data_IF_144882603717
#
_entry.id   IF_144882603717
#
_cell.length_a   1.000
_cell.length_b   1.000
_cell.length_c   1.000
_cell.angle_alpha   90.00
_cell.angle_beta   90.00
_cell.angle_gamma   90.00
#
_symmetry.space_group_name_H-M   'P 1'
#
loop_
_entity.id
_entity.type
_entity.pdbx_description
1 polymer ?
#
# COMPACT_ATOMS: atom_id res chain seq x y z
N UNK A 1 -21.60 -27.28 23.36
CA UNK A 1 -21.02 -27.63 22.17
C UNK A 1 -22.17 -28.25 20.91
N UNK A 2 -22.54 -27.97 20.37
CA UNK A 2 -23.39 -27.87 18.93
C UNK A 2 -22.43 -28.07 17.97
N UNK A 3 -22.38 -29.13 17.58
CA UNK A 3 -21.94 -29.73 16.21
C UNK A 3 -22.82 -28.71 14.65
N UNK A 4 -22.31 -27.92 14.21
CA UNK A 4 -23.59 -27.57 13.43
C UNK A 4 -23.11 -28.69 12.08
N UNK A 5 -24.24 -29.30 11.65
CA UNK A 5 -24.10 -30.37 10.90
C UNK A 5 -24.42 -29.44 9.54
N UNK A 6 -23.74 -29.84 8.44
CA UNK A 6 -23.83 -29.22 7.14
C UNK A 6 -24.98 -30.73 6.72
N UNK A 7 -25.80 -30.06 5.64
CA UNK A 7 -26.73 -31.31 4.83
C UNK A 7 -26.10 -32.05 3.62
N UNK A 8 -25.94 -33.63 4.01
CA UNK A 8 -25.65 -34.60 3.39
C UNK A 8 -25.75 -34.19 1.37
N UNK A 9 -24.88 -34.31 0.71
CA UNK A 9 -24.85 -34.60 -0.64
C UNK A 9 -23.56 -35.25 -1.33
N UNK A 10 -24.16 -36.66 -1.35
CA UNK A 10 -22.67 -37.87 -1.07
C UNK A 10 -21.88 -36.94 -2.24
N UNK A 11 -20.66 -36.79 -1.32
CA UNK A 11 -19.16 -36.40 -1.53
C UNK A 11 -18.18 -35.75 0.12
N UNK A 12 -17.53 -36.66 0.34
CA UNK A 12 -16.78 -36.16 1.29
C UNK A 12 -15.89 -34.67 1.54
N UNK A 13 -16.71 -33.41 1.77
CA UNK A 13 -15.64 -31.99 2.07
C UNK A 13 -15.29 -32.57 3.97
N UNK A 14 -14.19 -32.82 3.86
CA UNK A 14 -13.70 -33.36 5.64
C UNK A 14 -12.60 -31.61 5.16
N UNK A 15 -12.81 -30.60 6.23
CA UNK A 15 -11.93 -29.81 5.95
C UNK A 15 -10.84 -29.90 6.84
N UNK A 16 -10.91 -31.26 7.55
CA UNK A 16 -9.91 -31.54 8.50
C UNK A 16 -8.41 -31.90 7.55
N UNK A 17 -8.88 -32.25 6.33
CA UNK A 17 -7.86 -33.28 4.99
C UNK A 17 -6.65 -32.04 4.25
N UNK A 18 -7.26 -30.70 4.51
CA UNK A 18 -6.19 -29.42 4.50
C UNK A 18 -5.74 -29.03 5.48
N UNK A 19 -4.19 -30.13 6.17
CA UNK A 19 -3.98 -29.35 7.57
C UNK A 19 -3.44 -27.93 7.79
N UNK A 20 -3.88 -27.74 8.73
CA UNK A 20 -3.67 -26.35 9.02
C UNK A 20 -2.47 -26.31 9.65
N UNK A 21 -1.37 -25.82 10.43
CA UNK A 21 -0.43 -25.80 11.10
C UNK A 21 -0.84 -26.41 12.90
N UNK A 22 0.14 -27.75 13.12
CA UNK A 22 -0.22 -28.07 14.55
C UNK A 22 -0.92 -26.89 15.66
N UNK A 23 -2.14 -26.96 16.35
CA UNK A 23 -3.00 -25.82 17.17
C UNK A 23 -3.14 -24.20 16.61
N UNK A 24 -4.13 -23.98 15.91
CA UNK A 24 -4.27 -22.77 15.95
C UNK A 24 -4.76 -22.12 16.86
N UNK A 25 -4.54 -20.69 17.92
CA UNK A 25 -4.94 -20.33 18.79
C UNK A 25 -6.60 -20.22 18.66
N UNK A 26 -7.59 -19.81 19.49
CA UNK A 26 -9.32 -19.66 19.45
C UNK A 26 -9.54 -18.93 18.71
N UNK A 27 -8.65 -17.62 18.93
CA UNK A 27 -8.90 -16.37 17.64
C UNK A 27 -9.36 -16.77 16.02
N UNK A 28 -7.66 -17.42 15.83
CA UNK A 28 -7.54 -18.03 14.73
C UNK A 28 -8.24 -18.86 14.06
N UNK A 29 -8.28 -20.25 15.14
CA UNK A 29 -9.10 -21.20 14.81
C UNK A 29 -11.16 -20.74 14.22
N UNK A 30 -11.41 -19.78 15.09
CA UNK A 30 -12.93 -18.69 14.61
C UNK A 30 -12.56 -18.42 13.27
N UNK A 31 -12.13 -17.21 13.35
CA UNK A 31 -11.12 -16.72 11.84
C UNK A 31 -11.55 -17.94 10.69
N UNK A 32 -10.43 -18.66 10.95
CA UNK A 32 -10.73 -19.59 9.96
C UNK A 32 -12.02 -20.85 9.47
N UNK A 33 -12.91 -21.28 10.90
CA UNK A 33 -13.65 -21.72 10.13
C UNK A 33 -15.08 -20.76 9.41
N UNK A 34 -14.85 -19.53 10.30
CA UNK A 34 -15.78 -18.48 9.63
C UNK A 34 -15.38 -17.86 7.97
N UNK A 35 -14.08 -17.89 7.38
CA UNK A 35 -13.49 -18.21 6.04
C UNK A 35 -14.09 -19.55 4.90
N UNK A 36 -13.42 -20.38 5.85
CA UNK A 36 -13.60 -21.78 4.64
C UNK A 36 -15.95 -21.71 5.15
N UNK A 37 -16.55 -21.47 5.82
CA UNK A 37 -18.07 -21.26 5.92
C UNK A 37 -18.23 -19.95 4.86
N UNK A 38 -17.23 -18.93 4.35
CA UNK A 38 -17.78 -17.87 3.46
C UNK A 38 -17.38 -18.21 2.21
N UNK A 39 -16.61 -19.42 2.02
CA UNK A 39 -16.04 -20.02 0.80
C UNK A 39 -16.24 -20.82 0.27
N UNK A 40 -15.43 -22.06 1.34
CA UNK A 40 -15.92 -22.78 0.60
C UNK A 40 -17.52 -23.77 0.85
N UNK A 41 -18.25 -23.46 2.11
CA UNK A 41 -19.95 -23.96 2.39
C UNK A 41 -20.22 -22.66 1.60
N UNK A 42 -19.86 -21.72 1.69
CA UNK A 42 -21.08 -20.72 0.50
C UNK A 42 -21.07 -21.33 -0.53
N UNK A 43 -19.85 -21.63 -1.71
CA UNK A 43 -19.60 -22.43 -2.52
C UNK A 43 -20.53 -23.84 -2.84
N UNK A 44 -20.86 -24.70 -1.81
CA UNK A 44 -21.44 -25.76 -1.37
C UNK A 44 -23.14 -25.39 -1.47
N UNK A 45 -23.27 -24.48 -0.94
CA UNK A 45 -24.85 -24.24 -0.49
C UNK A 45 -25.10 -23.10 -1.75
N UNK A 46 -24.14 -22.31 -2.44
CA UNK A 46 -25.08 -21.58 -3.25
C UNK A 46 -24.50 -21.50 -5.20
N UNK A 47 -23.79 -22.73 -5.23
CA UNK A 47 -22.74 -22.06 -6.21
C UNK A 47 -23.11 -23.09 -7.18
N UNK A 48 -22.65 -23.00 -8.74
CA UNK A 48 -22.79 -23.94 -9.90
C UNK A 48 -21.63 -25.29 -9.51
N UNK A 49 -22.68 -26.38 -9.28
CA UNK A 49 -21.89 -27.88 -9.13
C UNK A 49 -22.40 -28.58 -10.76
N UNK A 50 -21.51 -29.65 -10.90
CA UNK A 50 -21.41 -30.69 -11.78
C UNK A 50 -20.15 -31.65 -11.31
N UNK A 51 -20.38 -32.78 -11.47
CA UNK A 51 -19.48 -33.84 -11.16
C UNK A 51 -18.19 -33.50 -11.96
N UNK A 52 -18.01 -32.64 -13.21
CA UNK A 52 -17.11 -32.42 -14.10
C UNK A 52 -15.99 -31.52 -13.47
N UNK A 53 -16.36 -30.36 -12.71
CA UNK A 53 -15.51 -29.44 -12.13
C UNK A 53 -15.53 -29.17 -10.99
N UNK A 54 -16.66 -29.95 -9.63
CA UNK A 54 -16.85 -29.25 -8.48
C UNK A 54 -15.34 -30.15 -7.80
N UNK A 55 -14.56 -31.16 -7.71
CA UNK A 55 -13.84 -31.09 -7.49
C UNK A 55 -12.32 -30.70 -6.99
N UNK A 56 -12.42 -29.54 -9.01
CA UNK A 56 -11.51 -28.73 -8.78
C UNK A 56 -11.90 -27.34 -8.07
N UNK A 57 -13.02 -27.36 -8.09
CA UNK A 57 -13.50 -25.92 -7.90
C UNK A 57 -13.46 -25.69 -5.75
N UNK A 58 -13.67 -27.02 -5.42
CA UNK A 58 -13.45 -26.90 -4.10
C UNK A 58 -12.12 -26.57 -4.05
N UNK A 59 -11.18 -27.79 -4.39
CA UNK A 59 -9.64 -27.39 -4.42
C UNK A 59 -9.83 -25.77 -4.66
N UNK A 60 -9.91 -25.07 -5.26
CA UNK A 60 -9.29 -23.79 -6.15
C UNK A 60 -10.33 -22.94 -4.19
N UNK A 61 -11.08 -23.24 -4.13
CA UNK A 61 -11.67 -22.10 -2.76
C UNK A 61 -11.03 -22.45 -1.35
N UNK A 62 -10.47 -23.90 -1.63
CA UNK A 62 -9.90 -24.49 -0.07
C UNK A 62 -8.57 -23.95 -0.34
N UNK A 63 -7.78 -23.23 -1.17
CA UNK A 63 -6.58 -22.80 -1.24
C UNK A 63 -6.67 -21.44 -1.54
N UNK A 64 -8.17 -20.90 -1.72
CA UNK A 64 -8.25 -19.28 -1.81
C UNK A 64 -7.96 -19.31 -0.53
N UNK A 65 -9.15 -19.87 0.33
CA UNK A 65 -9.06 -19.35 2.27
C UNK A 65 -8.02 -19.60 2.68
N UNK A 66 -6.78 -20.55 2.05
CA UNK A 66 -5.66 -20.77 3.14
C UNK A 66 -4.41 -19.89 2.78
N UNK A 67 -4.61 -19.32 1.13
CA UNK A 67 -3.69 -17.88 0.77
C UNK A 67 -3.64 -17.17 1.25
N UNK A 68 -5.23 -16.83 2.10
CA UNK A 68 -5.36 -15.57 1.90
C UNK A 68 -5.49 -15.70 3.99
N UNK A 69 -5.31 -16.66 4.13
CA UNK A 69 -4.84 -16.92 5.84
C UNK A 69 -3.94 -17.04 6.36
N UNK A 70 -3.23 -16.37 7.24
CA UNK A 70 -2.17 -16.36 7.93
C UNK A 70 -1.19 -17.49 7.36
N UNK A 71 -0.55 -17.17 6.16
CA UNK A 71 0.12 -18.54 5.72
C UNK A 71 2.03 -18.03 5.28
N UNK A 72 3.23 -18.90 5.46
CA UNK A 72 4.30 -18.37 5.25
C UNK A 72 4.23 -19.15 3.67
N UNK A 73 3.48 -20.27 3.33
CA UNK A 73 4.21 -20.35 1.94
C UNK A 73 2.44 -20.10 0.94
N UNK A 74 2.41 -18.25 0.72
CA UNK A 74 1.45 -17.99 0.03
C UNK A 74 1.88 -18.54 -1.56
N UNK A 75 2.91 -18.25 -1.58
CA UNK A 75 3.68 -18.98 -3.08
C UNK A 75 3.07 -20.29 -3.82
N UNK A 76 2.89 -20.96 -3.08
CA UNK A 76 2.56 -22.71 -3.24
C UNK A 76 0.72 -22.63 -2.84
N UNK A 77 -0.14 -21.95 -2.23
CA UNK A 77 -1.52 -22.06 -2.12
C UNK A 77 -1.97 -21.10 -3.40
N UNK A 78 -0.83 -20.46 -3.83
CA UNK A 78 -1.34 -19.15 -4.83
C UNK A 78 -1.23 -20.68 -6.28
N UNK A 79 -0.15 -20.96 -6.42
CA UNK A 79 -0.04 -22.06 -7.26
C UNK A 79 -1.12 -22.76 -7.70
N UNK A 80 -1.17 -23.69 -6.70
CA UNK A 80 -2.15 -24.30 -6.63
C UNK A 80 -3.97 -24.22 -7.06
N UNK A 81 -4.24 -22.89 -6.09
CA UNK A 81 -5.33 -22.31 -6.76
C UNK A 81 -5.41 -22.01 -8.19
N UNK A 82 -4.37 -21.51 -8.47
CA UNK A 82 -4.28 -21.50 -10.34
C UNK A 82 -4.79 -22.35 -10.76
N UNK A 83 -4.15 -24.20 -10.66
CA UNK A 83 -4.26 -24.90 -11.60
C UNK A 83 -5.63 -25.53 -11.10
N UNK A 84 -6.03 -25.43 -9.79
CA UNK A 84 -7.27 -25.70 -9.49
C UNK A 84 -8.75 -25.23 -10.31
N UNK A 85 -8.31 -23.99 -9.98
CA UNK A 85 -9.05 -23.08 -10.84
C UNK A 85 -9.07 -23.00 -12.50
N UNK A 86 -8.23 -23.21 -13.22
CA UNK A 86 -8.27 -23.45 -14.59
C UNK A 86 -8.76 -24.88 -15.12
N UNK A 87 -8.57 -25.91 -14.30
CA UNK A 87 -9.12 -26.80 -14.51
C UNK A 87 -10.73 -26.98 -14.28
N UNK A 88 -11.26 -26.38 -12.99
CA UNK A 88 -12.58 -25.74 -13.14
C UNK A 88 -13.11 -25.04 -14.32
N UNK A 89 -12.63 -23.93 -15.06
CA UNK A 89 -12.86 -23.00 -15.96
C UNK A 89 -12.62 -24.89 -17.18
N UNK A 90 -11.87 -25.33 -17.48
CA UNK A 90 -12.01 -25.93 -18.90
C UNK A 90 -12.61 -26.98 -18.67
N UNK A 91 -13.00 -27.35 -17.93
CA UNK A 91 -14.53 -28.45 -17.40
C UNK A 91 -15.73 -27.88 -18.09
N UNK A 92 -15.92 -26.41 -17.69
CA UNK A 92 -17.13 -25.79 -18.60
C UNK A 92 -17.63 -25.18 -17.41
N UNK A 93 -17.17 -24.93 -15.77
CA UNK A 93 -17.64 -24.09 -14.71
C UNK A 93 -17.49 -22.57 -15.24
N UNK A 94 -19.17 -22.15 -14.59
CA UNK A 94 -19.20 -20.70 -15.10
C UNK A 94 -19.40 -19.85 -14.12
N UNK A 95 -19.66 -20.77 -12.73
CA UNK A 95 -19.73 -20.25 -11.06
C UNK A 95 -18.87 -18.90 -11.65
N UNK A 96 -19.41 -17.81 -10.91
CA UNK A 96 -18.43 -16.45 -10.97
C UNK A 96 -17.42 -16.09 -9.86
N UNK A 97 -18.06 -17.09 -8.38
CA UNK A 97 -17.31 -17.39 -7.47
C UNK A 97 -16.03 -17.75 -7.96
N UNK A 98 -16.05 -18.79 -8.04
CA UNK A 98 -14.81 -19.90 -8.94
C UNK A 98 -14.14 -19.25 -9.95
N UNK A 99 -14.76 -18.10 -11.39
CA UNK A 99 -13.89 -17.30 -11.89
C UNK A 99 -13.24 -16.10 -11.04
N UNK A 100 -13.71 -15.30 -10.20
CA UNK A 100 -13.20 -14.85 -9.39
C UNK A 100 -11.62 -15.68 -8.56
N UNK A 101 -11.96 -16.47 -7.95
CA UNK A 101 -11.10 -16.80 -7.27
C UNK A 101 -10.06 -17.25 -8.16
N UNK A 102 -10.00 -17.93 -9.26
CA UNK A 102 -9.05 -17.88 -9.99
C UNK A 102 -8.39 -16.74 -10.88
N UNK A 103 -9.38 -16.01 -11.31
CA UNK A 103 -8.99 -14.42 -11.67
C UNK A 103 -7.63 -13.70 -10.87
N UNK A 104 -8.06 -14.02 -9.67
CA UNK A 104 -6.97 -13.29 -8.17
C UNK A 104 -5.76 -13.76 -8.32
N UNK A 105 -5.43 -15.17 -8.09
CA UNK A 105 -4.00 -15.62 -8.10
C UNK A 105 -3.37 -15.41 -9.71
N UNK A 106 -4.17 -15.63 -10.63
CA UNK A 106 -3.51 -15.28 -11.87
C UNK A 106 -2.19 -13.79 -11.96
N UNK A 107 -3.00 -12.98 -11.27
CA UNK A 107 -3.00 -11.81 -11.78
C UNK A 107 -1.22 -11.36 -10.92
N UNK A 108 -0.77 -11.95 -9.87
CA UNK A 108 0.80 -11.62 -9.20
C UNK A 108 1.61 -13.23 -10.06
N UNK A 109 0.93 -13.94 -10.42
CA UNK A 109 1.75 -14.99 -11.11
C UNK A 109 1.92 -15.03 -12.46
N UNK A 110 1.26 -14.38 -13.40
CA UNK A 110 0.77 -14.25 -14.73
C UNK A 110 2.09 -12.46 -15.32
N UNK A 111 2.41 -12.83 -16.56
CA UNK A 111 2.64 -11.36 -17.49
C UNK A 111 1.80 -10.58 -17.64
N UNK A 112 0.50 -10.86 -17.89
CA UNK A 112 -0.35 -10.15 -18.39
C UNK A 112 -2.09 -10.47 -17.44
N UNK A 113 -1.83 -9.65 -16.66
CA UNK A 113 -3.36 -9.19 -15.82
C UNK A 113 -4.93 -8.91 -16.68
N UNK A 114 -5.93 -9.87 -15.64
CA UNK A 114 -7.12 -9.52 -16.63
C UNK A 114 -7.45 -8.44 -16.65
N UNK A 115 -8.23 -7.91 -17.99
CA UNK A 115 -9.12 -6.84 -18.19
C UNK A 115 -9.97 -5.72 -17.22
N UNK A 116 -9.97 -4.68 -16.76
CA UNK A 116 -10.66 -4.12 -16.13
C UNK A 116 -12.70 -4.75 -16.94
N UNK A 117 -12.42 -5.17 -17.90
CA UNK A 117 -14.14 -5.40 -18.46
C UNK A 117 -14.42 -6.71 -17.63
N UNK A 118 -13.22 -7.83 -18.25
CA UNK A 118 -13.38 -9.22 -17.33
C UNK A 118 -13.82 -9.20 -15.75
N UNK A 119 -13.05 -8.19 -14.82
CA UNK A 119 -12.84 -7.87 -13.50
C UNK A 119 -14.88 -7.31 -13.64
N UNK A 120 -15.01 -6.30 -14.03
CA UNK A 120 -16.40 -5.72 -14.07
C UNK A 120 -17.65 -7.01 -14.22
N UNK A 121 -17.37 -7.55 -15.40
CA UNK A 121 -18.38 -8.71 -15.61
C UNK A 121 -18.53 -9.38 -14.65
N UNK A 122 -17.16 -10.33 -14.02
CA UNK A 122 -17.38 -11.06 -13.20
C UNK A 122 -17.92 -10.39 -11.75
N UNK A 123 -17.44 -9.56 -11.36
CA UNK A 123 -17.99 -8.80 -10.19
C UNK A 123 -19.47 -8.53 -10.09
N UNK A 124 -20.08 -8.27 -11.41
CA UNK A 124 -21.47 -8.27 -11.66
C UNK A 124 -22.16 -9.39 -11.61
N UNK A 125 -22.03 -10.35 -12.34
CA UNK A 125 -22.05 -11.86 -12.35
C UNK A 125 -22.08 -12.25 -10.67
N UNK A 126 -21.25 -11.99 -9.43
CA UNK A 126 -21.23 -12.46 -8.69
C UNK A 126 -22.19 -11.60 -7.60
N UNK A 127 -22.29 -10.97 -7.85
CA UNK A 127 -23.09 -9.27 -6.90
C UNK A 127 -24.79 -10.36 -7.18
N UNK A 128 -25.23 -10.63 -8.64
CA UNK A 128 -26.44 -10.92 -8.73
C UNK A 128 -26.70 -12.08 -7.61
N UNK A 129 -25.76 -13.03 -7.34
CA UNK A 129 -25.81 -14.59 -6.52
C UNK A 129 -26.22 -14.52 -5.06
N UNK A 130 -26.29 -15.49 -4.40
CA UNK A 130 -26.43 -15.45 -2.57
C UNK A 130 -25.31 -15.54 -2.10
N UNK A 131 -23.93 -15.78 -2.69
CA UNK A 131 -22.41 -15.41 -1.70
C UNK A 131 -22.20 -14.41 -0.99
N UNK A 132 -21.90 -14.70 0.04
CA UNK A 132 -21.80 -13.59 1.24
C UNK A 132 -21.66 -12.15 0.90
N UNK A 133 -21.86 -11.05 1.17
CA UNK A 133 -21.47 -9.71 0.94
C UNK A 133 -19.83 -9.61 1.10
N UNK A 134 -19.50 -10.04 1.65
CA UNK A 134 -17.77 -9.78 1.95
C UNK A 134 -16.80 -10.40 0.56
N UNK A 135 -17.27 -11.71 -0.49
CA UNK A 135 -16.73 -12.09 -1.51
C UNK A 135 -17.50 -11.28 -2.60
N UNK A 136 -18.47 -10.57 -2.58
CA UNK A 136 -18.80 -9.35 -3.42
C UNK A 136 -17.87 -7.94 -3.19
N UNK A 137 -17.81 -7.85 -2.30
CA UNK A 137 -16.82 -6.64 -1.80
C UNK A 137 -15.41 -6.97 -2.90
N UNK A 138 -15.02 -7.79 -2.50
CA UNK A 138 -13.47 -7.84 -3.05
C UNK A 138 -13.20 -8.06 -4.43
N UNK A 139 -14.47 -8.71 -5.17
CA UNK A 139 -15.00 -8.69 -6.31
C UNK A 139 -15.24 -7.31 -6.33
N UNK A 140 -15.90 -6.45 -6.73
CA UNK A 140 -15.84 -4.97 -6.71
C UNK A 140 -14.73 -3.89 -6.82
N UNK A 141 -14.25 -4.26 -5.36
CA UNK A 141 -12.87 -3.89 -5.27
C UNK A 141 -11.92 -3.81 -6.09
N UNK A 142 -11.39 -5.31 -6.21
CA UNK A 142 -10.52 -5.75 -7.54
C UNK A 142 -10.70 -4.87 -9.17
N UNK A 143 -11.97 -5.14 -8.99
CA UNK A 143 -12.36 -4.65 -10.31
C UNK A 143 -12.22 -2.91 -10.37
N UNK A 144 -12.81 -2.33 -9.40
CA UNK A 144 -12.49 -0.71 -9.60
C UNK A 144 -10.64 -0.92 -9.56
N UNK A 145 -10.22 -1.45 -8.76
CA UNK A 145 -8.12 -1.00 -8.81
C UNK A 145 -7.93 -1.88 -10.12
N UNK A 146 -8.39 -2.48 -11.19
CA UNK A 146 -7.72 -2.91 -12.13
C UNK A 146 -8.44 -1.73 -13.27
N UNK A 147 -9.49 -0.81 -13.32
CA UNK A 147 -9.54 -0.61 -13.83
C UNK A 147 -9.00 1.11 -13.62
N UNK A 148 -8.59 1.42 -12.29
CA UNK A 148 -7.83 2.87 -12.23
C UNK A 148 -6.93 2.64 -12.45
N UNK A 149 -5.91 1.68 -12.58
CA UNK A 149 -4.79 1.51 -13.22
C UNK A 149 -4.46 1.42 -14.40
N UNK A 150 -5.60 0.82 -15.27
CA UNK A 150 -5.67 0.76 -16.82
C UNK A 150 -6.28 2.48 -17.46
N UNK A 151 -6.96 2.87 -16.15
CA UNK A 151 -7.42 4.65 -16.79
C UNK A 151 -6.12 5.49 -16.53
N UNK A 152 -5.47 4.91 -15.54
CA UNK A 152 -3.85 6.13 -14.79
C UNK A 152 -4.68 7.15 -14.75
N UNK A 153 -4.62 8.48 -15.04
CA UNK A 153 -5.00 9.71 -14.46
C UNK A 153 -6.60 9.85 -14.25
N UNK A 154 -7.42 9.08 -15.27
CA UNK A 154 -8.77 9.50 -15.66
C UNK A 154 -9.54 8.93 -14.06
N UNK A 155 -11.01 9.27 -14.45
CA UNK A 155 -11.34 8.56 -13.43
C UNK A 155 -12.56 7.77 -14.03
N UNK A 156 -13.22 7.62 -14.75
CA UNK A 156 -13.92 7.40 -15.75
C UNK A 156 -15.58 6.56 -14.44
N UNK A 157 -16.65 6.98 -15.39
CA UNK A 157 -17.95 6.88 -14.63
C UNK A 157 -18.01 5.62 -13.84
N UNK A 158 -17.91 4.63 -14.62
CA UNK A 158 -17.71 3.04 -14.27
C UNK A 158 -16.97 2.82 -13.05
N UNK A 159 -15.62 3.43 -12.65
CA UNK A 159 -14.71 3.77 -11.60
C UNK A 159 -15.51 3.87 -10.44
N UNK A 160 -16.54 4.80 -10.43
CA UNK A 160 -17.73 5.34 -9.22
C UNK A 160 -18.31 4.71 -9.09
N UNK A 161 -19.31 3.72 -9.81
CA UNK A 161 -19.99 2.42 -9.71
C UNK A 161 -19.13 1.35 -9.07
N UNK A 162 -18.70 0.92 -9.64
CA UNK A 162 -17.55 0.13 -9.07
C UNK A 162 -16.99 0.12 -7.34
N UNK A 163 -16.66 1.52 -7.03
CA UNK A 163 -16.83 1.57 -6.01
C UNK A 163 -17.82 1.56 -5.03
N UNK A 164 -18.64 2.33 -5.34
CA UNK A 164 -20.49 2.25 -4.63
C UNK A 164 -20.48 1.16 -4.47
N UNK A 165 -20.15 -0.02 -5.27
CA UNK A 165 -21.18 -1.18 -5.07
C UNK A 165 -20.10 -2.15 -4.00
N UNK A 166 -19.01 -1.93 -4.62
CA UNK A 166 -17.82 -2.24 -2.97
C UNK A 166 -18.41 -1.44 -1.87
N UNK A 167 -18.35 -0.31 -1.58
CA UNK A 167 -18.90 -0.16 -0.18
C UNK A 167 -20.05 -0.73 0.08
N UNK A 168 -21.18 -0.68 -0.50
CA UNK A 168 -22.70 -1.32 -0.08
C UNK A 168 -22.32 -2.31 0.16
N UNK A 169 -21.51 -3.78 -0.41
CA UNK A 169 -21.34 -4.95 0.01
C UNK A 169 -20.19 -5.03 1.46
N UNK A 170 -19.40 -4.02 1.51
CA UNK A 170 -18.72 -4.02 2.48
C UNK A 170 -19.20 -3.69 3.82
N UNK A 171 -20.32 -2.51 3.87
CA UNK A 171 -21.25 -2.45 4.54
C UNK A 171 -22.06 -3.72 5.16
N UNK A 172 -22.61 -4.27 4.16
CA UNK A 172 -23.00 -5.58 4.42
C UNK A 172 -22.55 -6.63 5.46
N UNK A 173 -21.29 -6.55 5.03
CA UNK A 173 -20.32 -7.60 4.99
C UNK A 173 -20.18 -7.13 6.58
N UNK A 174 -20.13 -6.00 7.02
CA UNK A 174 -19.54 -5.43 8.00
C UNK A 174 -20.83 -5.68 9.47
N UNK A 175 -22.00 -5.82 9.21
CA UNK A 175 -23.36 -5.76 9.45
C UNK A 175 -23.92 -7.36 10.36
N UNK A 176 -22.60 -8.74 9.79
CA UNK A 176 -22.65 -9.89 9.72
C UNK A 176 -22.16 -9.97 11.29
N UNK A 177 -22.67 -10.47 12.43
CA UNK A 177 -22.23 -10.34 13.70
C UNK A 177 -21.27 -11.26 13.59
N UNK A 178 -21.11 -11.85 12.88
CA UNK A 178 -20.08 -13.20 13.34
C UNK A 178 -18.44 -12.54 12.43
N UNK A 179 -18.44 -12.19 11.56
CA UNK A 179 -17.29 -11.29 10.98
C UNK A 179 -15.73 -11.03 11.61
N UNK A 180 -14.86 -11.63 11.96
CA UNK A 180 -13.91 -11.13 12.94
C UNK A 180 -13.06 -9.75 12.27
N UNK A 181 -12.49 -9.62 13.24
CA UNK A 181 -12.26 -8.08 13.33
C UNK A 181 -11.00 -8.37 12.14
N UNK A 182 -10.53 -9.75 12.25
CA UNK A 182 -8.96 -9.70 11.16
C UNK A 182 -9.55 -9.96 10.35
N UNK A 183 -10.61 -9.88 9.35
CA UNK A 183 -11.39 -9.65 8.04
C UNK A 183 -12.05 -8.37 7.86
N UNK A 184 -12.64 -8.00 8.52
CA UNK A 184 -13.22 -6.61 8.50
C UNK A 184 -12.76 -5.54 8.48
N UNK A 185 -11.69 -5.54 9.34
CA UNK A 185 -10.77 -4.17 9.48
C UNK A 185 -10.07 -4.15 8.38
N UNK A 186 -9.46 -5.05 7.80
CA UNK A 186 -8.19 -5.21 6.57
C UNK A 186 -8.97 -4.69 5.18
N UNK A 187 -10.64 -4.77 5.44
CA UNK A 187 -11.35 -5.18 3.98
C UNK A 187 -11.60 -3.43 4.10
N UNK A 188 -12.10 -2.62 5.40
CA UNK A 188 -12.09 -1.48 5.39
C UNK A 188 -11.12 -0.46 5.13
N UNK A 189 -9.25 -0.85 5.69
CA UNK A 189 -8.59 -0.03 5.34
C UNK A 189 -7.91 -0.16 3.66
N UNK A 190 -8.21 -1.28 3.41
CA UNK A 190 -7.64 -1.62 1.85
C UNK A 190 -9.12 -0.71 0.63
N UNK A 191 -9.86 -0.67 1.40
CA UNK A 191 -11.20 0.25 0.97
C UNK A 191 -10.78 1.60 0.59
N UNK A 192 -10.35 1.78 1.98
CA UNK A 192 -10.61 3.35 1.98
C UNK A 192 -9.16 4.51 1.57
N UNK A 193 -7.98 3.65 2.02
CA UNK A 193 -6.99 4.15 1.33
C UNK A 193 -6.64 4.28 0.11
N UNK A 194 -7.03 3.64 -0.49
CA UNK A 194 -6.69 4.09 -2.29
C UNK A 194 -7.75 5.02 -2.27
N UNK A 195 -9.19 5.63 -2.20
CA UNK A 195 -10.16 6.97 -2.23
C UNK A 195 -9.44 7.85 -1.35
N UNK A 196 -8.62 7.93 0.19
CA UNK A 196 -8.47 8.64 1.00
C UNK A 196 -8.38 10.10 0.45
N UNK A 197 -7.96 10.11 -0.45
CA UNK A 197 -7.40 11.64 -1.47
C UNK A 197 -8.50 12.23 -1.81
N UNK A 198 -9.79 11.82 -1.87
CA UNK A 198 -11.01 11.64 -2.89
C UNK A 198 -12.12 11.93 -2.07
N UNK A 199 -11.98 13.12 -1.09
CA UNK A 199 -12.77 13.54 0.10
C UNK A 199 -14.74 13.05 -0.40
N UNK A 200 -14.45 13.62 -1.49
CA UNK A 200 -15.77 13.54 -2.17
C UNK A 200 -16.69 12.10 -2.48
N UNK A 201 -15.81 11.18 -2.18
CA UNK A 201 -16.38 9.74 -1.88
C UNK A 201 -15.67 9.44 -0.67
N UNK A 202 -14.05 9.91 -0.22
CA UNK A 202 -13.94 9.33 1.05
C UNK A 202 -15.11 9.82 1.99
N UNK A 203 -15.20 10.95 2.17
CA UNK A 203 -15.94 11.43 3.68
C UNK A 203 -17.25 10.75 3.39
N UNK A 204 -18.25 10.54 3.03
CA UNK A 204 -19.41 9.94 2.82
C UNK A 204 -18.82 8.25 2.58
N UNK A 205 -18.14 7.73 2.39
CA UNK A 205 -17.78 5.80 3.33
C UNK A 205 -17.16 5.70 4.05
N UNK A 206 -16.13 7.22 4.63
CA UNK A 206 -15.74 6.91 5.66
C UNK A 206 -16.91 7.21 7.27
N UNK A 207 -18.09 8.21 6.71
CA UNK A 207 -19.08 7.95 8.06
C UNK A 207 -20.21 6.84 8.13
N UNK A 208 -20.11 6.21 7.13
CA UNK A 208 -20.71 4.94 7.41
C UNK A 208 -20.23 3.77 7.68
N UNK A 209 -18.49 3.53 7.70
CA UNK A 209 -18.05 2.84 8.13
C UNK A 209 -17.42 3.06 9.62
N UNK A 210 -17.35 4.09 9.66
CA UNK A 210 -16.70 4.41 10.74
C UNK A 210 -17.77 4.18 12.59
N UNK A 211 -18.57 4.13 12.92
CA UNK A 211 -19.60 3.50 13.36
C UNK A 211 -19.56 2.63 14.02
N UNK A 212 -19.60 1.62 12.52
CA UNK A 212 -19.70 -0.20 12.65
C UNK A 212 -18.35 -0.14 13.81
N UNK A 213 -16.78 0.57 12.94
CA UNK A 213 -15.96 -0.05 13.40
C UNK A 213 -15.70 0.40 15.28
N UNK A 214 -15.72 1.61 15.72
CA UNK A 214 -15.46 2.53 16.49
C UNK A 214 -16.68 1.45 17.58
N UNK A 215 -17.91 1.14 17.57
CA UNK A 215 -18.28 0.07 18.29
C UNK A 215 -18.40 -1.22 18.59
N UNK A 216 -17.85 -2.18 17.50
CA UNK A 216 -17.72 -3.56 17.61
C UNK A 216 -16.34 -3.63 17.10
N UNK A 217 -15.06 -2.59 17.37
CA UNK A 217 -13.97 -3.20 17.59
C UNK A 217 -13.00 -2.46 18.05
N UNK A 218 -14.28 -1.97 18.94
CA UNK A 218 -13.16 -0.06 19.73
C UNK A 218 -11.62 -0.86 20.34
N UNK A 219 -11.63 -2.12 20.70
CA UNK A 219 -10.34 -2.44 21.38
C UNK A 219 -9.21 -2.96 20.28
N UNK A 220 -9.45 -2.48 18.83
CA UNK A 220 -8.29 -3.19 17.73
C UNK A 220 -7.80 -1.65 17.28
N UNK A 221 -5.95 -1.96 17.35
CA UNK A 221 -5.43 -1.00 17.01
C UNK A 221 -5.73 -0.19 15.62
N UNK A 222 -6.08 -1.34 14.64
CA UNK A 222 -6.15 -0.57 13.31
C UNK A 222 -7.56 -0.27 13.26
N UNK A 223 -8.58 -0.28 13.96
CA UNK A 223 -10.04 0.74 14.28
C UNK A 223 -9.62 2.33 14.12
N UNK A 224 -8.42 2.46 15.15
CA UNK A 224 -8.29 3.87 15.63
C UNK A 224 -6.79 4.32 14.82
N UNK A 225 -5.91 3.51 13.84
CA UNK A 225 -5.54 3.81 12.80
C UNK A 225 -6.54 4.04 11.64
N UNK A 226 -7.07 3.61 11.64
CA UNK A 226 -8.21 4.36 9.91
C UNK A 226 -8.68 5.32 10.40
N UNK A 227 -9.30 5.63 11.36
CA UNK A 227 -9.59 6.75 12.07
C UNK A 227 -8.95 8.01 11.77
N UNK A 228 -7.80 7.47 12.44
CA UNK A 228 -6.53 8.66 12.81
C UNK A 228 -6.21 9.30 10.87
N UNK A 229 -6.17 8.12 10.09
CA UNK A 229 -5.50 8.21 8.72
C UNK A 229 -6.12 8.82 7.82
N UNK A 230 -7.72 8.93 8.18
CA UNK A 230 -8.39 9.78 7.47
C UNK A 230 -9.21 10.91 8.02
N UNK A 231 -8.81 11.26 8.82
CA UNK A 231 -9.02 12.42 9.38
C UNK A 231 -7.70 13.29 8.77
N UNK A 232 -6.47 12.75 9.04
CA UNK A 232 -5.60 13.78 8.55
C UNK A 232 -5.84 13.94 6.83
N UNK A 233 -6.49 13.33 6.26
CA UNK A 233 -6.76 13.46 4.46
C UNK A 233 -7.81 14.35 4.69
N UNK A 234 -8.87 14.35 5.72
CA UNK A 234 -10.15 15.43 5.93
C UNK A 234 -9.42 16.84 6.09
N UNK A 235 -8.31 16.91 7.14
CA UNK A 235 -7.60 17.98 7.39
C UNK A 235 -6.95 18.95 6.45
N UNK A 236 -6.13 17.97 5.77
CA UNK A 236 -5.33 18.65 4.32
C UNK A 236 -6.29 18.92 2.99
N UNK A 237 -7.17 18.20 3.25
CA UNK A 237 -8.43 19.18 2.20
C UNK A 237 -9.71 20.09 2.56
N UNK A 238 -9.51 20.19 4.16
CA UNK A 238 -10.32 21.32 4.15
C UNK A 238 -9.47 22.50 4.29
N UNK A 239 -7.88 22.11 4.79
CA UNK A 239 -7.20 23.26 4.37
C UNK A 239 -6.83 23.97 3.19
N UNK A 240 -6.76 23.22 1.75
CA UNK A 240 -6.44 22.57 0.91
C UNK A 240 -4.90 22.89 0.51
N UNK A 241 -4.81 23.13 -0.90
CA UNK A 241 -3.56 22.78 -1.97
C UNK A 241 -2.76 24.15 -1.37
N UNK A 242 -3.66 25.29 -0.75
CA UNK A 242 -2.73 27.01 -1.44
C UNK A 242 -1.76 27.11 -0.59
N UNK A 243 -0.92 28.61 -0.17
CA UNK A 243 0.11 28.90 0.93
C UNK A 243 -0.44 29.31 2.13
N UNK A 244 -0.06 29.19 3.10
CA UNK A 244 -1.25 29.76 4.14
C UNK A 244 -1.72 31.04 4.14
N UNK A 245 -1.00 32.07 3.59
CA UNK A 245 -1.72 33.22 3.56
C UNK A 245 -3.55 33.12 2.30
N UNK A 246 -4.01 32.08 1.88
CA UNK A 246 -4.91 31.63 0.67
C UNK A 246 -6.08 31.05 1.48
N UNK A 247 -5.72 30.17 2.55
CA UNK A 247 -6.69 29.26 3.39
C UNK A 247 -7.54 30.37 4.15
N UNK A 248 -8.64 29.88 4.07
CA UNK A 248 -9.50 30.80 4.67
C UNK A 248 -10.03 30.40 6.13
N UNK A 249 -10.65 31.16 7.13
CA UNK A 249 -10.91 30.98 8.63
C UNK A 249 -11.24 29.32 8.65
N UNK A 250 -12.51 28.93 7.55
CA UNK A 250 -13.14 27.70 7.82
C UNK A 250 -12.27 26.77 7.38
N UNK A 251 -11.64 27.00 6.82
CA UNK A 251 -10.21 26.11 5.86
C UNK A 251 -9.59 25.51 7.07
N UNK A 252 -8.43 26.36 7.79
CA UNK A 252 -7.96 26.91 9.32
C UNK A 252 -8.89 26.21 10.42
N UNK A 253 -9.70 26.40 10.21
CA UNK A 253 -10.80 25.68 11.94
C UNK A 253 -11.08 24.05 11.70
N UNK A 254 -11.50 23.88 9.87
CA UNK A 254 -11.33 22.35 9.87
C UNK A 254 -10.19 21.59 9.62
N UNK A 255 -9.22 22.07 9.23
CA UNK A 255 -7.91 21.82 9.73
C UNK A 255 -7.47 21.31 11.01
N UNK A 256 -7.49 22.11 12.19
CA UNK A 256 -7.20 22.08 13.31
C UNK A 256 -8.55 20.97 13.47
N UNK A 257 -9.46 20.87 13.74
CA UNK A 257 -10.62 20.12 14.33
C UNK A 257 -10.45 18.68 13.78
N UNK A 258 -10.04 18.22 12.34
CA UNK A 258 -9.66 16.86 12.06
C UNK A 258 -8.29 16.24 12.30
N UNK A 259 -7.48 17.40 12.54
CA UNK A 259 -6.17 17.14 13.19
C UNK A 259 -6.31 16.32 14.85
N UNK A 260 -6.89 17.17 15.55
CA UNK A 260 -7.34 17.18 16.65
C UNK A 260 -7.78 15.34 16.83
N UNK A 261 -8.96 15.26 16.12
CA UNK A 261 -9.68 13.70 16.00
C UNK A 261 -8.47 13.08 15.19
N UNK A 262 -7.41 13.25 14.65
CA UNK A 262 -6.56 12.53 14.04
C UNK A 262 -5.27 12.16 15.06
N UNK A 263 -5.18 12.76 16.31
CA UNK A 263 -3.80 12.64 16.81
C UNK A 263 -4.75 11.99 18.35
N UNK A 264 -5.82 12.08 18.67
CA UNK A 264 -6.62 11.35 19.58
C UNK A 264 -6.96 9.51 19.36
N UNK A 265 -7.33 9.70 18.03
CA UNK A 265 -7.07 8.37 17.47
C UNK A 265 -6.04 7.89 17.41
N UNK A 266 -5.24 7.81 16.96
CA UNK A 266 -3.28 7.52 16.00
C UNK A 266 -2.66 7.41 17.98
N UNK A 267 -2.92 8.27 19.13
CA UNK A 267 -2.75 7.86 20.69
C UNK A 267 -3.19 6.71 20.58
N UNK A 268 -4.61 6.27 20.72
CA UNK A 268 -5.52 5.62 21.48
C UNK A 268 -4.88 4.04 20.29
N UNK A 269 -4.29 4.42 19.04
CA UNK A 269 -3.62 2.96 18.06
C UNK A 269 -2.91 2.41 18.71
N UNK A 270 -1.95 3.66 18.94
CA UNK A 270 -0.72 3.37 19.90
C UNK A 270 -0.79 2.49 21.16
N UNK A 271 -1.68 2.77 21.79
CA UNK A 271 -1.75 2.50 22.92
C UNK A 271 -2.39 1.07 23.36
N UNK A 272 -3.04 0.90 22.32
CA UNK A 272 -3.94 -0.62 22.21
C UNK A 272 -2.18 -1.57 21.71
N UNK A 273 -1.87 -1.22 20.55
CA UNK A 273 -0.56 -2.12 20.02
C UNK A 273 0.07 -1.01 19.01
N UNK A 274 1.51 -0.82 19.18
CA UNK A 274 2.60 -0.26 18.89
C UNK A 274 2.30 -0.63 17.34
N UNK A 275 1.98 0.24 16.58
CA UNK A 275 1.91 0.40 14.74
C UNK A 275 2.82 1.18 14.32
N UNK A 276 3.88 0.94 13.34
CA UNK A 276 4.55 1.81 13.18
C UNK A 276 3.99 2.78 11.80
N UNK A 277 3.17 2.34 11.07
CA UNK A 277 2.17 3.26 10.21
C UNK A 277 1.51 4.56 11.21
N UNK A 278 0.99 3.91 12.48
CA UNK A 278 0.56 4.60 13.33
C UNK A 278 1.56 5.99 14.04
N UNK A 279 2.86 5.31 14.14
CA UNK A 279 3.52 6.37 14.41
C UNK A 279 4.28 7.59 13.04
N UNK A 280 4.07 6.91 11.87
CA UNK A 280 4.49 7.55 10.74
C UNK A 280 3.12 8.74 10.79
N UNK A 281 2.30 8.61 10.41
CA UNK A 281 0.68 9.00 10.45
C UNK A 281 0.95 9.89 11.38
N UNK A 282 0.97 9.82 12.98
CA UNK A 282 1.24 11.04 13.82
C UNK A 282 2.48 12.28 13.47
N UNK A 283 3.38 12.13 12.93
CA UNK A 283 4.58 12.87 11.76
C UNK A 283 3.91 13.65 10.82
N UNK A 284 2.50 13.40 10.30
CA UNK A 284 1.94 13.86 9.42
C UNK A 284 0.87 15.22 10.42
N UNK A 285 0.29 14.66 11.47
CA UNK A 285 -0.28 14.99 12.68
C UNK A 285 0.44 16.38 12.98
N UNK A 286 1.81 16.27 13.27
CA UNK A 286 2.84 17.48 13.77
C UNK A 286 3.36 18.53 12.75
N UNK A 287 3.42 17.47 11.29
CA UNK A 287 3.83 18.59 10.41
C UNK A 287 2.22 20.06 10.52
N UNK A 288 1.44 19.38 10.45
CA UNK A 288 0.05 20.21 10.32
C UNK A 288 -0.11 21.08 11.74
N UNK A 289 0.05 20.39 12.69
CA UNK A 289 -0.70 21.06 14.19
C UNK A 289 0.72 21.96 14.28
N UNK A 290 1.79 21.43 14.24
CA UNK A 290 3.13 22.94 14.86
C UNK A 290 3.14 22.64 16.27
N UNK A 291 2.99 21.45 16.76
CA UNK A 291 3.08 21.01 18.91
C UNK A 291 4.44 21.30 18.95
N UNK A 292 5.54 21.31 18.21
CA UNK A 292 6.89 21.21 18.42
C UNK A 292 7.82 20.24 18.23
N UNK A 293 9.25 20.26 17.67
CA UNK A 293 10.01 19.64 17.11
C UNK A 293 10.55 18.39 18.19
N UNK A 294 10.10 18.74 19.61
CA UNK A 294 10.52 17.28 20.24
C UNK A 294 9.20 16.11 20.17
N UNK A 295 8.08 16.82 20.05
CA UNK A 295 6.99 15.74 19.43
C UNK A 295 6.98 14.71 18.43
N UNK A 296 7.54 15.69 17.44
CA UNK A 296 7.99 14.96 16.11
C UNK A 296 8.75 14.16 16.30
N UNK A 297 10.10 14.08 16.86
CA UNK A 297 10.96 13.02 17.30
C UNK A 297 10.71 12.17 17.92
N UNK A 298 9.62 12.31 18.65
CA UNK A 298 9.08 11.20 19.72
C UNK A 298 8.32 10.26 18.42
N UNK A 299 7.87 10.60 17.85
CA UNK A 299 7.28 9.53 16.65
C UNK A 299 8.08 8.79 15.84
N UNK A 300 9.05 9.84 15.57
CA UNK A 300 10.01 9.45 14.31
C UNK A 300 10.68 8.32 15.07
N UNK A 301 11.16 8.45 16.30
CA UNK A 301 11.86 7.44 17.36
C UNK A 301 10.90 6.33 17.47
N UNK A 302 9.84 6.40 17.53
CA UNK A 302 9.01 5.48 18.30
C UNK A 302 8.91 4.24 16.70
N UNK A 303 8.47 5.13 15.23
CA UNK A 303 8.91 4.22 14.00
C UNK A 303 9.82 3.57 13.62
N UNK A 304 11.07 4.27 13.92
CA UNK A 304 12.27 3.94 13.35
C UNK A 304 12.56 2.93 14.50
N UNK A 305 12.17 2.56 16.12
CA UNK A 305 12.34 1.40 16.74
C UNK A 305 11.71 0.29 16.12
N UNK A 306 10.39 0.48 15.69
CA UNK A 306 9.41 -0.72 15.30
C UNK A 306 10.57 -1.03 14.16
N UNK A 307 10.62 -0.43 13.02
CA UNK A 307 11.42 -0.54 11.81
C UNK A 307 12.75 0.09 11.42
N UNK A 308 13.73 -0.26 11.88
CA UNK A 308 15.30 0.99 11.71
C UNK A 308 15.12 0.57 10.06
N UNK A 309 14.82 0.07 9.17
CA UNK A 309 14.43 0.45 8.01
C UNK A 309 13.26 0.93 7.14
N UNK A 310 12.62 1.57 8.08
CA UNK A 310 11.88 2.72 7.66
C UNK A 310 11.73 3.78 6.94
N UNK A 311 11.80 3.92 5.04
CA UNK A 311 12.17 4.83 4.48
C UNK A 311 10.78 5.57 4.77
N UNK A 312 9.79 5.53 4.74
CA UNK A 312 8.69 5.83 5.22
C UNK A 312 9.08 7.20 6.17
N UNK A 313 9.45 6.56 7.37
CA UNK A 313 9.49 7.32 8.61
C UNK A 313 10.13 8.67 8.09
N UNK A 314 11.46 7.91 7.58
CA UNK A 314 12.61 9.25 7.82
C UNK A 314 12.58 10.30 6.63
N UNK A 315 11.19 9.84 5.44
CA UNK A 315 11.08 10.59 4.56
C UNK A 315 10.04 11.78 4.99
N UNK A 316 8.96 11.24 6.05
CA UNK A 316 8.21 11.76 6.61
C UNK A 316 8.81 13.17 7.28
N UNK A 317 10.00 12.94 8.03
CA UNK A 317 10.59 13.92 8.73
C UNK A 317 11.94 14.30 7.84
N UNK A 318 12.23 14.02 6.90
CA UNK A 318 13.01 14.87 6.24
C UNK A 318 11.86 15.80 5.24
N UNK A 319 10.59 15.77 4.96
CA UNK A 319 9.63 16.63 4.81
C UNK A 319 8.85 17.50 5.66
N UNK A 320 9.00 16.93 7.13
CA UNK A 320 8.61 18.57 8.34
C UNK A 320 9.71 19.21 8.25
N UNK A 321 11.07 18.48 8.01
CA UNK A 321 12.53 19.55 8.00
C UNK A 321 12.56 20.92 6.99
N UNK A 322 11.60 20.15 5.99
CA UNK A 322 12.22 21.51 4.85
C UNK A 322 11.59 22.84 5.19
N UNK A 323 12.72 23.56 4.66
CA UNK A 323 11.96 25.77 5.19
C UNK A 323 10.68 25.70 4.89
N UNK A 324 10.16 25.27 3.86
CA UNK A 324 8.49 26.40 4.35
C UNK A 324 7.92 25.27 5.01
N UNK A 325 8.00 24.37 6.05
CA UNK A 325 7.75 23.89 7.23
C UNK A 325 8.50 24.63 8.60
N UNK A 326 8.69 23.14 9.31
CA UNK A 326 10.09 23.28 10.55
C UNK A 326 11.01 23.43 10.60
N UNK A 327 12.11 23.92 9.55
CA UNK A 327 13.41 23.59 9.25
C UNK A 327 14.03 24.37 8.71
N UNK A 328 15.28 24.00 7.94
CA UNK A 328 16.10 24.31 7.38
C UNK A 328 16.83 23.53 6.27
N UNK A 329 17.53 24.16 5.43
CA UNK A 329 18.16 23.45 4.36
C UNK A 329 19.51 22.59 4.92
N UNK A 330 20.00 23.13 6.50
CA UNK A 330 21.08 22.91 7.21
C UNK A 330 20.48 21.50 7.92
N UNK A 331 18.97 21.31 8.30
CA UNK A 331 18.99 20.62 9.08
C UNK A 331 18.42 19.11 8.07
N UNK A 332 17.84 19.41 6.77
CA UNK A 332 17.62 18.79 6.25
C UNK A 332 18.77 17.62 5.58
N UNK A 333 20.24 18.40 5.42
CA UNK A 333 20.95 18.04 5.05
C UNK A 333 21.91 17.25 6.18
N UNK A 334 21.81 17.70 7.47
CA UNK A 334 22.26 17.49 8.59
C UNK A 334 21.63 15.94 8.77
N UNK A 335 20.19 15.91 8.63
CA UNK A 335 19.45 15.03 9.06
C UNK A 335 19.66 13.79 8.31
N UNK A 336 20.23 14.17 6.42
CA UNK A 336 20.55 12.92 6.20
C UNK A 336 21.58 12.43 5.77
N UNK A 337 22.66 13.04 6.41
CA UNK A 337 24.17 12.69 6.79
C UNK A 337 24.07 11.67 7.93
N UNK A 338 23.06 11.81 8.99
CA UNK A 338 23.09 11.47 10.29
C UNK A 338 22.34 9.85 9.55
N UNK A 339 21.50 9.74 7.99
CA UNK A 339 20.91 8.58 7.75
C UNK A 339 21.75 7.94 7.24
N UNK A 340 22.96 8.22 6.45
CA UNK A 340 24.02 7.22 6.11
C UNK A 340 24.85 7.01 7.01
N UNK A 341 25.02 8.13 7.86
CA UNK A 341 26.17 7.72 9.01
C UNK A 341 25.63 6.43 10.12
N UNK A 342 24.42 6.61 10.26
CA UNK A 342 23.35 5.42 11.26
C UNK A 342 24.49 3.90 10.80
N UNK A 343 24.61 3.30 12.16
CA UNK A 343 24.72 2.15 12.27
C UNK A 343 23.78 0.92 12.64
N UNK A 344 22.72 1.22 12.76
CA UNK A 344 21.14 1.03 12.73
C UNK A 344 19.96 0.83 12.62
N UNK A 345 20.22 2.35 11.00
CA UNK A 345 19.08 2.35 10.39
C UNK A 345 19.65 2.05 9.02
N UNK A 346 18.71 0.91 8.22
CA UNK A 346 19.46 0.05 7.19
C UNK A 346 18.43 0.72 5.66
N UNK A 347 18.36 -0.70 5.04
CA UNK A 347 17.43 -0.62 3.80
C UNK A 347 17.60 0.62 2.66
N UNK A 348 16.61 1.60 2.09
CA UNK A 348 16.87 2.55 1.80
C UNK A 348 17.05 3.70 2.44
N UNK A 349 16.81 3.87 3.88
CA UNK A 349 17.08 4.94 4.52
C UNK A 349 18.71 6.12 4.28
N UNK A 350 19.54 5.57 4.17
CA UNK A 350 20.68 5.99 3.32
C UNK A 350 20.73 7.16 2.36
N UNK A 351 19.53 6.59 1.07
CA UNK A 351 18.69 7.62 0.16
C UNK A 351 18.31 8.79 0.20
N UNK A 352 17.29 9.14 1.99
CA UNK A 352 17.24 9.82 2.28
C UNK A 352 18.43 11.29 2.33
N UNK A 353 19.56 11.37 2.43
CA UNK A 353 20.71 12.77 2.16
C UNK A 353 20.17 12.98 0.13
N UNK A 354 20.27 11.83 -0.25
CA UNK A 354 20.08 11.83 -1.93
C UNK A 354 18.86 12.92 -2.11
N UNK A 355 17.71 12.37 -1.34
CA UNK A 355 16.00 12.70 -1.15
C UNK A 355 16.35 14.70 -0.91
N UNK A 356 16.97 14.85 0.15
CA UNK A 356 17.21 15.98 0.75
C UNK A 356 18.19 16.78 -0.32
N UNK A 357 19.01 16.80 -1.12
CA UNK A 357 19.58 17.74 -2.12
C UNK A 357 18.17 17.65 -3.66
N UNK A 358 17.69 16.73 -3.82
CA UNK A 358 16.64 16.65 -4.86
C UNK A 358 15.32 17.50 -4.62
N UNK A 359 15.28 17.71 -3.30
CA UNK A 359 13.93 18.51 -2.65
C UNK A 359 14.99 20.31 -2.73
N UNK A 360 16.14 20.33 -2.25
CA UNK A 360 16.97 21.74 -2.36
C UNK A 360 16.92 22.23 -3.29
N UNK A 361 17.55 21.30 -4.72
CA UNK A 361 17.79 21.42 -5.92
C UNK A 361 16.35 21.99 -6.57
N UNK A 362 15.26 21.40 -6.57
CA UNK A 362 14.17 21.81 -7.01
C UNK A 362 13.63 23.42 -6.14
N UNK A 363 13.98 23.48 -4.93
CA UNK A 363 13.67 24.72 -4.26
C UNK A 363 14.14 25.95 -4.63
N UNK A 364 15.70 25.74 -5.10
CA UNK A 364 16.29 26.70 -5.56
C UNK A 364 16.08 27.17 -7.31
N UNK A 365 15.56 25.92 -7.57
CA UNK A 365 14.85 26.39 -9.34
C UNK A 365 13.79 27.04 -9.25
N UNK A 366 12.82 26.77 -8.24
CA UNK A 366 11.79 27.34 -7.89
C UNK A 366 11.59 28.88 -7.54
N UNK A 367 13.06 29.01 -6.75
CA UNK A 367 13.62 31.24 -6.08
C UNK A 367 14.49 31.18 -7.37
N UNK A 368 14.42 30.90 -8.71
CA UNK A 368 15.21 31.65 -9.89
C UNK A 368 16.80 31.73 -9.50
N UNK A 369 17.22 30.50 -9.06
CA UNK A 369 18.71 31.26 -7.97
C UNK A 369 19.30 30.32 -9.66
N UNK A 370 20.39 31.31 -9.95
CA UNK A 370 20.97 30.92 -11.42
C UNK A 370 21.89 30.20 -11.29
N UNK A 371 22.88 29.84 -10.13
CA UNK A 371 23.75 28.64 -9.86
C UNK A 371 23.40 27.62 -10.13
N UNK A 372 23.90 26.41 -10.62
CA UNK A 372 24.18 25.23 -10.75
C UNK A 372 23.94 24.48 -9.92
N UNK A 373 22.77 24.16 -8.79
CA UNK A 373 22.86 23.62 -7.13
C UNK A 373 23.51 21.89 -7.54
N UNK A 374 23.80 21.26 -8.21
CA UNK A 374 24.48 20.12 -8.31
C UNK A 374 25.89 20.67 -8.53
N UNK A 375 26.34 20.92 -8.97
CA UNK A 375 27.50 21.54 -9.05
C UNK A 375 28.34 22.26 -7.47
N UNK A 376 27.56 22.44 -6.82
CA UNK A 376 28.17 23.10 -5.61
C UNK A 376 29.03 21.77 -4.69
N UNK A 377 29.88 22.81 -3.96
CA UNK A 377 30.77 22.28 -3.52
C UNK A 377 30.12 21.61 -2.24
N UNK A 378 30.08 20.24 -1.61
CA UNK A 378 29.55 19.22 -0.83
C UNK A 378 28.52 18.07 -1.33
N UNK A 379 27.98 18.67 -2.66
CA UNK A 379 26.91 17.96 -3.18
C UNK A 379 27.35 16.38 -3.41
N UNK A 380 27.96 16.45 -4.02
CA UNK A 380 28.73 14.86 -4.83
C UNK A 380 29.17 14.47 -3.71
N UNK A 381 29.82 14.57 -2.76
CA UNK A 381 30.52 13.67 -1.43
C UNK A 381 29.14 13.08 -1.09
N UNK A 382 27.83 14.05 -0.75
CA UNK A 382 26.96 13.43 0.20
C UNK A 382 26.14 12.53 -0.80
N UNK A 383 25.97 13.19 -1.86
CA UNK A 383 25.41 11.93 -3.18
C UNK A 383 25.95 10.86 -2.85
N UNK A 384 27.41 10.68 -3.34
CA UNK A 384 28.10 9.41 -3.09
C UNK A 384 27.55 8.67 -2.26
N UNK A 385 28.10 9.25 -0.51
CA UNK A 385 27.90 8.61 0.34
C UNK A 385 26.69 7.63 0.59
N UNK A 386 25.58 8.63 0.70
CA UNK A 386 24.22 7.53 0.08
C UNK A 386 24.27 7.06 -0.72
N UNK A 387 24.62 6.48 -1.73
CA UNK A 387 24.51 5.34 -2.68
C UNK A 387 25.66 4.43 -2.01
N UNK A 388 26.72 4.61 -1.54
CA UNK A 388 27.59 3.55 -1.36
C UNK A 388 27.15 3.19 -0.48
N UNK A 389 26.76 3.98 0.57
CA UNK A 389 25.89 3.07 1.81
C UNK A 389 24.85 2.09 1.48
N UNK A 390 23.76 2.72 0.46
CA UNK A 390 22.28 2.00 0.29
C UNK A 390 23.20 0.96 -0.20
N UNK A 391 23.84 0.99 -1.60
CA UNK A 391 24.60 -0.81 -2.16
C UNK A 391 25.61 -1.51 -1.03
N UNK A 392 25.79 -1.21 -0.27
CA UNK A 392 27.05 -1.70 0.72
C UNK A 392 25.88 -2.62 1.96
N UNK A 393 24.98 -2.03 2.06
CA UNK A 393 23.73 -2.56 2.63
C UNK A 393 22.71 -3.34 2.00
N UNK A 394 22.69 -2.98 0.62
CA UNK A 394 21.85 -4.05 -0.66
C UNK A 394 22.75 -4.64 -1.75
N UNK A 395 23.35 -5.88 -1.36
CA UNK A 395 25.20 -5.66 -2.40
C UNK A 395 24.10 -6.56 -3.38
N UNK A 396 22.79 -6.79 -3.61
CA UNK A 396 21.91 -7.90 -4.69
C UNK A 396 21.64 -6.74 -5.15
N UNK A 397 20.94 -5.28 -4.99
CA UNK A 397 20.04 -4.05 -5.71
C UNK A 397 20.96 -3.93 -6.49
N UNK A 398 19.97 -3.64 -8.11
CA UNK A 398 20.68 -2.71 -8.75
C UNK A 398 19.71 -1.18 -9.20
N UNK A 399 18.52 -1.71 -9.11
CA UNK A 399 16.94 -0.70 -9.22
C UNK A 399 17.90 0.82 -9.06
N UNK A 400 18.95 1.42 -8.00
CA UNK A 400 19.09 2.34 -8.12
C UNK A 400 20.36 3.22 -8.65
N UNK A 401 21.46 2.11 -9.73
CA UNK A 401 21.79 2.77 -10.78
C UNK A 401 21.88 3.44 -11.42
N UNK A 402 20.61 3.56 -12.04
CA UNK A 402 20.27 4.62 -13.11
C UNK A 402 20.11 6.17 -12.32
N UNK A 403 19.46 5.82 -11.56
CA UNK A 403 19.71 7.05 -10.22
C UNK A 403 21.24 7.71 -10.15
N UNK A 404 22.29 6.91 -9.47
CA UNK A 404 23.68 6.99 -9.44
C UNK A 404 24.05 7.71 -10.43
N UNK A 405 23.67 7.04 -11.53
CA UNK A 405 24.71 7.02 -13.06
C UNK A 405 23.64 9.17 -13.24
N UNK A 406 21.95 9.28 -13.28
CA UNK A 406 21.98 10.49 -13.43
C UNK A 406 22.61 11.61 -12.63
N UNK A 407 22.83 11.31 -11.08
CA UNK A 407 23.09 12.43 -10.21
C UNK A 407 24.84 12.32 -10.18
N UNK A 408 25.43 11.32 -10.56
CA UNK A 408 26.69 11.05 -10.52
C UNK A 408 27.05 12.44 -12.09
N UNK A 409 26.23 12.69 -13.26
CA UNK A 409 26.13 13.33 -14.33
C UNK A 409 26.22 14.79 -14.16
N UNK A 410 24.88 14.84 -13.21
CA UNK A 410 24.60 16.56 -13.03
C UNK A 410 25.52 16.82 -12.04
N UNK A 411 26.25 16.30 -11.12
CA UNK A 411 27.41 16.66 -9.91
C UNK A 411 28.74 16.93 -11.22
N UNK A 412 28.80 16.45 -12.92
CA UNK A 412 29.70 16.73 -13.23
C UNK A 412 30.86 15.66 -13.02
N UNK A 413 30.09 14.48 -12.24
CA UNK A 413 31.38 13.30 -11.82
C UNK A 413 31.28 12.15 -12.99
N UNK A 414 31.87 12.65 -14.31
CA UNK A 414 31.93 11.51 -15.25
C UNK A 414 32.60 10.25 -15.18
N UNK A 415 33.53 10.20 -14.30
CA UNK A 415 33.85 9.04 -13.68
C UNK A 415 32.91 7.76 -13.10
N UNK A 416 32.27 8.43 -12.31
CA UNK A 416 31.36 7.88 -11.56
C UNK A 416 30.30 7.57 -12.54
N UNK A 417 29.44 8.24 -13.20
CA UNK A 417 28.63 8.08 -14.01
C UNK A 417 28.96 7.10 -15.07
N UNK A 418 30.27 6.59 -15.32
CA UNK A 418 30.93 5.87 -16.64
C UNK A 418 30.80 4.18 -15.64
N UNK A 419 31.20 4.68 -14.84
CA UNK A 419 30.79 3.11 -13.88
C UNK A 419 29.63 2.44 -13.57
N UNK A 420 28.78 3.84 -13.40
CA UNK A 420 27.30 3.01 -13.18
C UNK A 420 26.45 2.65 -14.25
N UNK A 421 27.04 2.83 -15.30
CA UNK A 421 26.32 2.42 -17.04
C UNK A 421 27.02 1.45 -17.10
N UNK A 422 27.76 1.19 -16.50
CA UNK A 422 28.70 -0.49 -16.69
C UNK A 422 28.01 -1.29 -15.47
N UNK A 423 27.34 -1.06 -14.90
CA UNK A 423 26.61 -1.45 -13.54
C UNK A 423 25.39 -1.88 -13.51
N UNK A 424 24.43 -0.77 -14.05
CA UNK A 424 23.12 -0.87 -14.40
C UNK A 424 22.21 -1.78 -15.11
N UNK A 425 22.76 -2.71 -15.78
CA UNK A 425 22.21 -3.69 -16.91
C UNK A 425 21.75 -2.90 -18.18
N UNK A 426 20.44 -3.30 -18.52
CA UNK A 426 19.57 -2.71 -19.14
C UNK A 426 19.23 -1.67 -19.34
N UNK A 427 19.51 -0.17 -19.82
CA UNK A 427 19.23 1.46 -19.70
C UNK A 427 18.01 1.40 -20.13
N UNK A 428 17.66 2.12 -19.01
CA UNK A 428 15.79 2.82 -18.89
C UNK A 428 16.46 4.30 -20.29
N UNK A 429 16.30 4.13 -21.25
CA UNK A 429 16.42 5.19 -21.63
C UNK A 429 15.38 6.47 -21.27
N UNK A 430 13.75 6.32 -21.00
CA UNK A 430 12.83 7.41 -20.87
C UNK A 430 13.39 7.60 -19.79
N UNK A 431 14.23 7.31 -18.85
CA UNK A 431 14.70 7.82 -17.27
C UNK A 431 15.51 9.01 -17.25
N UNK A 432 16.50 9.43 -18.62
CA UNK A 432 17.71 10.04 -19.44
C UNK A 432 16.87 10.97 -19.88
N UNK A 433 15.69 10.94 -20.34
CA UNK A 433 14.92 12.09 -21.40
C UNK A 433 15.22 11.61 -22.83
N UNK A 434 15.35 9.79 -23.23
CA UNK A 434 15.49 9.47 -24.50
C UNK A 434 17.19 9.17 -24.59
N UNK A 435 16.86 7.74 -25.89
CA UNK A 435 18.04 7.28 -26.18
C UNK A 435 19.72 8.59 -26.47
N UNK A 436 18.90 9.27 -27.65
CA UNK A 436 19.89 10.50 -27.57
C UNK A 436 20.09 11.47 -27.00
N UNK A 437 19.98 11.70 -26.00
CA UNK A 437 20.09 12.26 -24.59
C UNK A 437 21.11 11.63 -23.85
N UNK A 438 20.71 10.02 -23.87
CA UNK A 438 21.89 9.42 -23.10
C UNK A 438 23.18 9.17 -23.82
N UNK A 439 22.81 9.26 -24.95
CA UNK A 439 24.20 9.05 -25.77
C UNK A 439 25.18 10.16 -26.25
N UNK A 440 24.86 11.11 -25.96
CA UNK A 440 25.14 12.33 -25.50
C UNK A 440 25.45 12.62 -24.01
N UNK A 441 25.10 12.35 -23.47
CA UNK A 441 25.48 12.15 -21.77
C UNK A 441 26.84 11.21 -21.97
N UNK A 442 27.17 9.94 -22.67
CA UNK A 442 28.12 9.57 -22.52
C UNK A 442 28.98 9.92 -23.36
N UNK A 443 28.72 10.52 -24.14
CA UNK A 443 29.89 11.28 -25.14
C UNK A 443 31.07 12.39 -24.33
N UNK A 444 29.98 13.05 -23.71
CA UNK A 444 30.18 14.01 -22.56
C UNK A 444 30.99 13.64 -21.53
N UNK A 445 30.86 12.24 -21.02
CA UNK A 445 31.47 11.79 -19.96
C UNK A 445 32.80 11.07 -20.40
N UNK A 446 32.47 10.85 -21.63
CA UNK A 446 34.14 9.78 -22.05
C UNK A 446 35.17 10.87 -22.94
N UNK A 447 34.58 12.56 -22.45
CA UNK A 447 35.66 13.28 -23.04
C UNK A 447 36.25 13.77 -21.85
N UNK A 448 35.49 13.89 -20.70
CA UNK A 448 36.01 14.80 -19.26
C UNK A 448 35.91 13.95 -18.22
N UNK A 449 36.26 12.56 -18.16
CA UNK A 449 36.26 11.55 -17.37
C UNK A 449 38.17 11.62 -16.93
N UNK A 450 38.88 12.86 -17.23
CA UNK A 450 40.09 12.43 -16.57
C UNK A 450 40.28 12.32 -15.42
#
# INVERSE_FOLDING_TARGET
MARVEIPSFETEWDPSSTALPDELNPKDEARWRWRLKTTVGAYLTFGERDARWNAAALDLLTNFALATFKTNDLGTFARNAVEAGEAALEAGCNDPFVRYCTTWFKAPLSRKSPSAEAMQSTAAALYGTKYPPIRKFYAFHRAAQVLKEESGKTNPPALWELRINALNCLHSAIEDPTIPAEEALPAIDNFLEPVQRARSFSLPAFKRLEPVMTNRWANEALTWHIVGAMNIEFAWEARGSGFSSTVTDEGWQGFAEHLSIAEKALERSWKIKPLEKAAIEMLRVELGQGQGRQRMELWFNRAMQLNPNSYEAANAKLFYLEPKWHGSAEEMLAFGRQCVNSEIWGGRVPLILLDAHVALAAWAKRNNQTANYWTQQGVWPDIRSSFEKFFKLNPKDSSWRHNYAYYAYQCQEYAAFLKQVELMGPVNYPYFGGKEKFDLMLQTAKRFAR
#
